data_IF_013425729380
#
_entry.id   IF_013425729380
#
_cell.length_a   1.000
_cell.length_b   1.000
_cell.length_c   1.000
_cell.angle_alpha   90.00
_cell.angle_beta   90.00
_cell.angle_gamma   90.00
#
_symmetry.space_group_name_H-M   'P 1'
#
loop_
_entity.id
_entity.type
_entity.pdbx_description
1 polymer ?
#
# COMPACT_ATOMS: atom_id res chain seq x y z
N UNK A 1 -13.62 -16.41 -14.05
CA UNK A 1 -14.29 -15.04 -13.75
C UNK A 1 -14.00 -15.04 -12.41
N UNK A 2 -12.26 -13.88 -12.35
CA UNK A 2 -11.84 -14.04 -11.15
C UNK A 2 -12.66 -12.66 -10.46
N UNK A 3 -13.13 -12.86 -9.31
CA UNK A 3 -13.90 -11.68 -8.80
C UNK A 3 -12.60 -10.00 -8.88
N UNK A 4 -12.38 -9.32 -9.05
CA UNK A 4 -11.34 -8.28 -9.30
C UNK A 4 -12.16 -7.68 -8.04
N UNK A 5 -10.86 -7.49 -6.74
CA UNK A 5 -11.27 -6.43 -5.60
C UNK A 5 -11.43 -5.19 -5.93
N UNK A 6 -12.39 -4.64 -5.50
CA UNK A 6 -12.63 -2.76 -5.37
C UNK A 6 -11.00 -2.10 -5.45
N UNK A 7 -10.28 -2.95 -5.53
CA UNK A 7 -8.59 -2.54 -5.08
C UNK A 7 -7.96 -2.72 -6.12
N UNK A 8 -8.04 -3.71 -7.15
CA UNK A 8 -6.81 -4.39 -8.14
C UNK A 8 -6.39 -5.72 -7.42
N UNK A 9 -6.64 -6.01 -6.74
CA UNK A 9 -5.80 -7.66 -6.26
C UNK A 9 -6.20 -8.26 -4.96
N UNK A 10 -5.68 -9.18 -4.33
CA UNK A 10 -6.04 -9.88 -3.38
C UNK A 10 -4.96 -9.43 -2.22
N UNK A 11 -5.27 -9.98 -1.08
CA UNK A 11 -4.38 -9.25 0.35
C UNK A 11 -2.96 -9.99 0.19
N UNK A 12 -2.16 -9.34 -0.67
CA UNK A 12 -0.47 -9.49 -0.34
C UNK A 12 -0.01 -10.09 -1.59
N UNK A 13 0.67 -9.46 -2.78
CA UNK A 13 1.46 -9.69 -3.92
C UNK A 13 2.51 -8.74 -3.71
N UNK A 14 3.85 -9.30 -3.71
CA UNK A 14 4.68 -8.59 -4.33
C UNK A 14 5.22 -8.67 -5.08
N UNK A 15 4.02 -8.17 -6.32
CA UNK A 15 4.06 -8.61 -8.06
C UNK A 15 3.36 -7.17 -8.06
N UNK A 16 4.35 -7.08 -9.89
CA UNK A 16 4.07 -5.43 -10.44
C UNK A 16 2.93 -4.92 -10.47
N UNK A 17 2.20 -5.94 -10.16
CA UNK A 17 0.17 -4.92 -10.04
C UNK A 17 0.40 -4.26 -9.02
N UNK A 18 0.68 -4.36 -7.76
CA UNK A 18 0.96 -4.07 -6.40
C UNK A 18 1.42 -2.46 -6.38
N UNK A 19 2.31 -2.53 -7.42
CA UNK A 19 3.33 -1.39 -7.29
C UNK A 19 2.59 -0.36 -7.21
N UNK A 20 2.52 1.17 -6.86
CA UNK A 20 1.82 2.51 -6.57
C UNK A 20 1.84 2.49 -8.23
N UNK A 21 2.74 3.03 -8.70
CA UNK A 21 2.44 3.51 -10.12
C UNK A 21 2.42 2.69 -11.18
N UNK A 22 1.61 1.12 -10.90
CA UNK A 22 1.70 0.32 -11.95
C UNK A 22 0.93 0.04 -12.75
N UNK A 23 1.45 0.53 -14.32
CA UNK A 23 0.29 0.29 -15.60
C UNK A 23 -0.26 -0.82 -15.73
N UNK A 24 0.14 -1.93 -14.76
CA UNK A 24 -1.34 -2.62 -15.07
C UNK A 24 -2.42 -3.04 -14.31
N UNK A 25 -2.90 -2.27 -13.49
CA UNK A 25 -4.18 -1.94 -12.48
C UNK A 25 -4.94 -0.47 -14.02
N UNK A 26 -6.20 -0.41 -14.25
CA UNK A 26 -7.28 0.16 -14.35
C UNK A 26 -6.60 1.85 -13.74
N UNK A 27 -7.33 2.52 -14.70
CA UNK A 27 -7.36 4.05 -13.94
C UNK A 27 -8.43 4.08 -12.71
N UNK A 28 -9.20 3.62 -13.01
CA UNK A 28 -10.48 3.28 -11.93
C UNK A 28 -9.66 3.14 -10.75
N UNK A 29 -8.54 2.09 -10.88
CA UNK A 29 -7.74 1.74 -9.44
C UNK A 29 -6.76 2.83 -9.19
N UNK A 30 -6.40 3.93 -10.17
CA UNK A 30 -5.50 4.90 -9.59
C UNK A 30 -6.04 5.62 -9.22
N UNK A 31 -7.64 5.76 -9.55
CA UNK A 31 -8.08 7.17 -8.71
C UNK A 31 -8.72 6.74 -7.14
N UNK A 32 -8.57 5.52 -6.83
CA UNK A 32 -8.89 5.12 -5.52
C UNK A 32 -7.29 5.16 -4.85
N UNK A 33 -6.44 4.84 -5.01
CA UNK A 33 -4.91 4.52 -5.01
C UNK A 33 -4.24 5.89 -4.02
N UNK A 34 -4.31 7.28 -5.30
CA UNK A 34 -3.90 8.10 -5.53
C UNK A 34 -4.73 9.19 -4.26
N UNK A 35 -5.83 9.43 -3.65
CA UNK A 35 -6.48 10.11 -2.55
C UNK A 35 -5.66 9.43 -1.69
N UNK A 36 -6.21 8.07 -1.10
CA UNK A 36 -5.57 7.26 -0.32
C UNK A 36 -3.94 7.77 0.23
N UNK A 37 -3.06 7.57 -1.03
CA UNK A 37 -1.37 7.35 -0.77
C UNK A 37 -1.17 9.27 -0.36
N UNK A 38 -1.87 9.98 -0.64
CA UNK A 38 -2.17 11.44 -0.31
C UNK A 38 -2.42 12.04 0.63
N UNK A 39 -3.42 11.08 1.12
CA UNK A 39 -3.66 11.20 2.80
C UNK A 39 -2.92 10.68 3.62
N UNK A 40 -2.45 9.50 3.67
CA UNK A 40 -1.47 8.97 4.33
C UNK A 40 0.09 9.32 4.43
N UNK A 41 0.08 10.07 3.30
CA UNK A 41 1.77 10.94 3.28
C UNK A 41 1.51 12.30 4.44
N UNK A 42 0.27 12.82 3.80
CA UNK A 42 0.20 13.89 4.68
C UNK A 42 -0.05 13.85 6.10
N UNK A 43 -0.43 12.46 6.29
CA UNK A 43 -0.01 12.12 8.47
C UNK A 43 1.27 11.71 9.01
N UNK A 44 2.39 11.56 8.08
CA UNK A 44 3.63 11.35 8.45
C UNK A 44 4.28 10.10 7.82
N UNK A 45 3.34 9.48 7.39
CA UNK A 45 3.68 8.49 6.95
C UNK A 45 4.36 8.46 5.45
N UNK A 46 5.35 7.58 5.00
CA UNK A 46 6.18 7.45 3.88
C UNK A 46 5.87 5.84 3.06
N UNK A 47 5.06 6.09 1.77
CA UNK A 47 4.34 5.03 0.90
C UNK A 47 5.88 4.21 0.52
N UNK A 48 5.45 2.70 0.44
CA UNK A 48 6.43 1.84 -0.02
C UNK A 48 6.15 1.60 -1.48
N UNK A 49 7.19 1.97 -2.55
CA UNK A 49 6.72 1.90 -4.28
C UNK A 49 6.56 1.04 -4.49
N UNK A 50 6.47 -0.20 -4.38
CA UNK A 50 6.30 -1.52 -4.49
C UNK A 50 5.14 -2.16 -4.24
N UNK A 51 4.35 -1.52 -3.36
CA UNK A 51 3.14 -1.74 -2.40
C UNK A 51 1.94 -0.82 -2.12
N UNK A 52 1.43 -0.27 -2.91
CA UNK A 52 0.40 0.85 -2.76
C UNK A 52 -0.01 1.09 -1.40
N UNK A 53 -0.28 0.11 -0.81
CA UNK A 53 -0.91 -0.22 0.62
C UNK A 53 -0.16 0.02 1.47
N UNK A 54 1.27 -0.25 1.43
CA UNK A 54 2.15 -0.49 2.74
C UNK A 54 3.14 1.17 2.74
N UNK A 55 3.07 1.13 3.64
CA UNK A 55 3.08 2.40 4.78
C UNK A 55 4.51 2.17 5.58
N UNK A 56 5.16 3.29 5.86
CA UNK A 56 6.06 3.30 7.35
C UNK A 56 6.06 4.63 7.97
N UNK A 57 5.81 4.84 9.04
CA UNK A 57 5.76 6.06 9.68
C UNK A 57 6.96 6.38 9.71
N UNK A 58 6.95 8.22 9.45
CA UNK A 58 8.28 8.93 9.59
C UNK A 58 8.33 10.35 10.29
N UNK A 59 9.13 10.12 11.06
CA UNK A 59 10.16 9.23 11.61
C UNK A 59 9.50 8.45 12.15
N UNK A 60 10.56 6.69 12.29
CA UNK A 60 9.58 5.90 12.29
C UNK A 60 9.95 5.83 14.11
N UNK A 61 9.13 5.78 15.33
CA UNK A 61 9.72 6.26 16.38
C UNK A 61 11.11 4.92 17.57
N UNK A 62 10.63 3.36 16.76
CA UNK A 62 11.01 2.54 17.13
C UNK A 62 12.46 1.82 16.12
N UNK A 63 13.62 1.76 16.59
CA UNK A 63 14.34 1.24 14.93
C UNK A 63 15.05 -0.54 16.24
N UNK A 64 14.11 -0.92 16.98
CA UNK A 64 14.54 -2.59 17.10
C UNK A 64 13.05 -2.64 16.44
N UNK A 65 13.54 -4.26 16.16
CA UNK A 65 12.20 -4.93 16.27
C UNK A 65 11.69 -5.53 17.47
N UNK A 66 10.27 -6.20 17.47
CA UNK A 66 9.46 -6.28 18.04
C UNK A 66 9.28 -8.18 18.07
N UNK A 67 9.05 -8.65 19.22
CA UNK A 67 8.75 -10.16 19.05
C UNK A 67 7.89 -10.37 20.53
N UNK A 68 6.82 -10.60 20.43
CA UNK A 68 5.99 -10.83 21.09
C UNK A 68 4.62 -10.97 20.80
N UNK A 69 3.59 -11.55 20.96
CA UNK A 69 2.17 -12.17 20.51
C UNK A 69 1.41 -10.96 20.36
N UNK A 70 0.53 -10.91 18.73
CA UNK A 70 -0.01 -10.24 18.91
C UNK A 70 -1.82 -10.71 18.87
N UNK A 71 -2.64 -10.78 19.97
CA UNK A 71 -3.99 -11.13 20.23
C UNK A 71 -5.03 -10.31 19.12
#
# INVERSE_FOLDING_TARGET
MTTASTWGEALNCLIPVSHTDSSLVPEEIHQKRGPFQGITERHGFKNYPKEWRRFTLSPQPFAKPFDFSVE
#
